data_IF_954554294536
#
_entry.id   IF_954554294536
#
_cell.length_a   1.000
_cell.length_b   1.000
_cell.length_c   1.000
_cell.angle_alpha   90.00
_cell.angle_beta   90.00
_cell.angle_gamma   90.00
#
_symmetry.space_group_name_H-M   'P 1'
#
loop_
_entity.id
_entity.type
_entity.pdbx_description
1 polymer ?
#
# COMPACT_ATOMS: atom_id res chain seq x y z
N UNK A 1 -48.22 51.37 -17.04
CA UNK A 1 -47.90 50.16 -17.43
C UNK A 1 -46.33 49.30 -17.34
N UNK A 2 -45.40 50.68 -18.24
CA UNK A 2 -44.06 50.32 -18.49
C UNK A 2 -43.32 50.71 -16.85
N UNK A 3 -44.13 51.60 -15.75
CA UNK A 3 -43.04 51.61 -14.67
C UNK A 3 -43.63 50.40 -13.80
N UNK A 4 -44.52 49.94 -13.74
CA UNK A 4 -45.13 48.35 -13.04
C UNK A 4 -44.44 47.41 -13.31
N UNK A 5 -43.98 47.39 -14.84
CA UNK A 5 -43.64 45.82 -15.27
C UNK A 5 -41.41 46.08 -14.82
N UNK A 6 -41.25 47.69 -15.01
CA UNK A 6 -39.97 47.12 -14.43
C UNK A 6 -39.61 47.23 -12.70
N UNK A 7 -40.30 47.89 -11.85
CA UNK A 7 -40.88 46.80 -10.89
C UNK A 7 -41.12 45.71 -10.30
N UNK A 8 -41.69 45.15 -11.40
CA UNK A 8 -41.76 43.52 -11.07
C UNK A 8 -40.44 42.80 -11.80
N UNK A 9 -39.74 43.51 -12.62
CA UNK A 9 -38.54 42.76 -12.99
C UNK A 9 -37.25 42.90 -12.29
N UNK A 10 -37.39 44.23 -11.21
CA UNK A 10 -36.20 44.28 -10.42
C UNK A 10 -36.77 43.48 -9.16
N UNK A 11 -38.32 43.58 -9.01
CA UNK A 11 -38.40 42.21 -7.77
C UNK A 11 -38.00 40.72 -7.59
N UNK A 12 -38.12 40.47 -9.27
CA UNK A 12 -37.84 39.25 -9.42
C UNK A 12 -36.38 39.06 -9.81
N UNK A 13 -35.54 39.87 -10.34
CA UNK A 13 -34.25 39.82 -10.29
C UNK A 13 -33.71 39.99 -8.36
N UNK A 14 -33.97 40.87 -7.81
CA UNK A 14 -33.75 40.60 -6.37
C UNK A 14 -33.90 39.17 -5.97
N UNK A 15 -35.29 38.24 -5.96
CA UNK A 15 -35.49 37.36 -5.71
C UNK A 15 -34.38 36.08 -5.97
N UNK A 16 -33.74 36.25 -7.28
CA UNK A 16 -32.70 35.66 -7.74
C UNK A 16 -31.52 35.83 -7.23
N UNK A 17 -30.81 36.92 -6.79
CA UNK A 17 -30.47 37.09 -5.71
C UNK A 17 -29.69 35.72 -4.86
N UNK A 18 -30.47 35.38 -3.85
CA UNK A 18 -30.26 34.99 -2.73
C UNK A 18 -29.86 33.72 -2.95
N UNK A 19 -29.01 33.15 -3.68
CA UNK A 19 -28.75 31.82 -4.40
C UNK A 19 -27.78 31.32 -3.54
N UNK A 20 -26.93 32.14 -2.30
CA UNK A 20 -25.54 31.69 -2.09
C UNK A 20 -25.36 31.21 -0.38
N UNK A 21 -27.04 31.23 0.03
CA UNK A 21 -27.04 30.87 1.53
C UNK A 21 -26.92 29.26 1.50
N UNK A 22 -25.33 29.06 2.49
CA UNK A 22 -25.21 27.78 2.48
C UNK A 22 -23.71 27.15 2.14
N UNK A 23 -22.96 28.26 1.38
CA UNK A 23 -21.48 27.55 0.88
C UNK A 23 -20.60 28.11 2.47
N UNK A 24 -20.01 26.72 3.00
CA UNK A 24 -19.11 26.35 4.32
C UNK A 24 -18.30 27.38 3.81
N UNK A 25 -17.73 27.71 4.24
CA UNK A 25 -16.08 28.50 4.12
C UNK A 25 -15.19 27.73 4.36
N UNK A 26 -14.56 27.22 3.18
CA UNK A 26 -13.07 26.49 3.23
C UNK A 26 -12.22 26.93 4.16
N UNK A 27 -12.45 27.69 4.84
CA UNK A 27 -11.15 28.31 5.85
C UNK A 27 -12.01 27.58 7.68
N UNK A 28 -13.22 27.50 7.50
CA UNK A 28 -14.28 27.17 8.34
C UNK A 28 -13.93 25.55 8.90
N UNK A 29 -13.29 25.18 8.01
CA UNK A 29 -13.48 23.08 8.37
C UNK A 29 -11.63 23.10 8.51
N UNK A 30 -11.41 21.48 9.34
CA UNK A 30 -10.28 20.71 9.55
C UNK A 30 -10.46 19.93 8.56
N UNK A 31 -10.20 20.13 7.73
CA UNK A 31 -9.47 18.79 6.42
C UNK A 31 -8.47 17.51 7.34
N UNK A 32 -9.10 16.30 7.07
CA UNK A 32 -8.24 15.31 7.41
C UNK A 32 -7.77 14.70 5.77
N UNK A 33 -6.67 13.96 5.92
CA UNK A 33 -5.30 13.36 5.77
C UNK A 33 -5.92 12.21 5.49
N UNK A 34 -5.62 11.81 6.52
CA UNK A 34 -5.88 10.43 6.99
C UNK A 34 -6.62 9.89 8.49
N UNK A 35 -7.09 8.59 8.19
CA UNK A 35 -7.43 7.67 9.51
C UNK A 35 -6.71 7.11 9.63
N UNK A 36 -6.60 6.74 10.99
CA UNK A 36 -5.82 5.60 11.51
C UNK A 36 -7.19 4.84 12.75
N UNK A 37 -6.95 3.51 12.94
CA UNK A 37 -8.02 3.29 13.27
C UNK A 37 -7.33 1.72 14.34
N UNK A 38 -7.69 1.79 15.56
CA UNK A 38 -7.21 0.95 16.25
C UNK A 38 -8.01 -0.03 16.96
N UNK A 39 -8.41 -0.49 17.84
CA UNK A 39 -8.99 -1.59 18.40
C UNK A 39 -8.31 -2.36 20.03
N UNK A 40 -8.99 -1.91 21.09
CA UNK A 40 -8.30 -1.99 22.59
C UNK A 40 -9.32 -2.20 23.39
N UNK A 41 -9.33 -2.96 24.11
CA UNK A 41 -10.06 -2.92 25.37
C UNK A 41 -11.83 -3.11 25.27
N UNK A 42 -11.88 -3.61 24.11
CA UNK A 42 -13.46 -3.41 23.47
C UNK A 42 -13.89 -2.59 22.71
N UNK A 43 -13.25 -1.33 22.82
CA UNK A 43 -13.44 -0.10 22.22
C UNK A 43 -12.87 0.23 20.90
N UNK A 44 -12.90 0.90 19.68
CA UNK A 44 -12.72 1.08 18.81
C UNK A 44 -11.58 2.77 19.36
N UNK A 45 -10.39 2.76 18.75
CA UNK A 45 -9.69 4.15 18.41
C UNK A 45 -9.91 4.75 17.50
N UNK A 46 -10.14 6.04 16.96
CA UNK A 46 -10.20 6.51 15.59
C UNK A 46 -8.98 7.85 16.07
N UNK A 47 -7.96 7.85 15.07
CA UNK A 47 -6.95 8.89 15.30
C UNK A 47 -7.61 10.05 13.94
N UNK A 48 -7.62 10.68 13.70
CA UNK A 48 -7.64 11.60 12.64
C UNK A 48 -6.41 12.65 12.31
N UNK A 49 -5.49 11.90 10.99
CA UNK A 49 -4.69 13.33 10.95
C UNK A 49 -5.43 14.72 10.09
N UNK A 50 -5.18 15.94 10.86
CA UNK A 50 -5.36 16.83 9.90
C UNK A 50 -4.18 17.27 9.09
N UNK A 51 -4.78 18.08 8.02
CA UNK A 51 -4.13 18.86 7.33
C UNK A 51 -3.80 20.37 7.26
N UNK A 52 -2.51 21.51 7.68
CA UNK A 52 -2.45 22.65 7.48
C UNK A 52 -2.44 23.53 6.13
N UNK A 53 -3.67 23.92 5.96
CA UNK A 53 -3.32 24.27 4.13
C UNK A 53 -2.52 25.27 4.16
N UNK A 54 -2.58 26.70 5.57
CA UNK A 54 -1.88 27.91 5.26
C UNK A 54 -0.48 27.22 5.40
N UNK A 55 -0.01 26.50 6.21
CA UNK A 55 1.63 26.22 5.68
C UNK A 55 1.97 25.77 4.25
N UNK A 56 1.12 25.10 3.96
CA UNK A 56 1.05 23.98 2.42
C UNK A 56 1.31 25.25 1.36
N UNK A 57 0.26 26.46 1.51
CA UNK A 57 0.22 27.63 0.66
C UNK A 57 1.42 28.48 0.94
N UNK A 58 1.92 28.37 2.06
CA UNK A 58 2.90 29.92 1.93
C UNK A 58 4.46 28.78 1.58
N UNK A 59 4.60 27.52 1.49
CA UNK A 59 5.80 27.05 1.16
C UNK A 59 5.93 27.16 -0.51
N UNK A 60 4.62 27.36 -1.14
CA UNK A 60 5.51 28.15 -2.92
C UNK A 60 5.56 28.76 -2.98
N UNK A 61 6.07 30.25 -1.48
CA UNK A 61 6.49 31.57 -1.93
C UNK A 61 7.75 32.25 -0.86
N UNK A 62 8.09 30.59 0.27
CA UNK A 62 9.00 31.18 1.18
C UNK A 62 10.55 30.50 0.48
N UNK A 63 11.49 31.44 0.99
CA UNK A 63 12.93 31.14 1.27
C UNK A 63 12.91 30.19 2.38
N UNK A 64 13.51 29.22 2.52
CA UNK A 64 14.37 28.20 3.46
C UNK A 64 14.47 29.18 5.11
N UNK A 65 13.54 28.60 5.95
CA UNK A 65 14.21 28.48 7.20
C UNK A 65 12.37 28.11 7.93
N UNK A 66 12.02 26.95 7.35
CA UNK A 66 10.12 27.03 8.00
C UNK A 66 10.65 25.93 9.04
N UNK A 67 10.57 26.29 10.96
CA UNK A 67 10.22 25.07 11.55
C UNK A 67 8.79 23.90 10.86
N UNK A 68 9.13 22.95 11.23
CA UNK A 68 8.36 21.61 10.83
C UNK A 68 7.51 22.31 11.16
N UNK A 69 6.53 21.86 10.11
CA UNK A 69 4.90 22.12 10.04
C UNK A 69 3.90 20.81 10.82
N UNK A 70 3.75 21.89 11.85
CA UNK A 70 2.83 20.93 13.33
C UNK A 70 1.49 20.09 12.17
N UNK A 71 1.59 18.64 12.72
CA UNK A 71 0.15 17.75 12.29
C UNK A 71 -0.41 17.87 13.34
N UNK A 72 -1.71 17.87 13.35
CA UNK A 72 -2.55 18.20 14.24
C UNK A 72 -3.08 16.82 14.12
N UNK A 73 -3.26 16.19 15.10
CA UNK A 73 -3.82 14.65 15.31
C UNK A 73 -5.10 14.77 16.43
N UNK A 74 -6.33 14.83 16.43
CA UNK A 74 -7.27 13.98 17.16
C UNK A 74 -7.38 12.65 17.44
N UNK A 75 -7.69 12.19 18.33
CA UNK A 75 -8.20 10.86 18.79
C UNK A 75 -9.96 10.85 19.28
N UNK A 76 -10.61 9.94 19.00
CA UNK A 76 -11.75 9.90 19.70
C UNK A 76 -11.79 8.26 19.94
N UNK A 77 -13.00 7.85 20.98
CA UNK A 77 -13.25 6.27 21.45
C UNK A 77 -14.92 6.38 21.38
N UNK A 78 -15.14 5.09 21.22
CA UNK A 78 -16.14 4.25 20.96
C UNK A 78 -16.19 3.18 21.15
N UNK A 79 -17.52 2.49 21.24
CA UNK A 79 -18.21 1.11 21.06
C UNK A 79 -18.22 1.05 19.09
N UNK A 80 -18.52 1.78 18.24
CA UNK A 80 -18.22 1.73 16.85
C UNK A 80 -17.05 2.69 16.71
N UNK A 81 -17.05 2.77 14.98
CA UNK A 81 -15.93 3.54 14.44
C UNK A 81 -16.58 4.78 14.18
N UNK A 82 -18.20 4.65 14.05
CA UNK A 82 -18.78 5.69 14.33
C UNK A 82 -18.96 6.77 15.27
N UNK A 83 -18.79 6.18 16.43
CA UNK A 83 -19.19 6.69 17.93
C UNK A 83 -18.02 7.39 18.39
N UNK A 84 -17.00 6.46 17.76
CA UNK A 84 -15.48 7.30 18.03
C UNK A 84 -15.00 8.70 17.23
N UNK A 85 -15.66 8.69 15.97
CA UNK A 85 -15.84 9.77 15.06
C UNK A 85 -16.95 11.04 15.48
N UNK A 86 -17.62 10.90 16.06
CA UNK A 86 -18.10 11.36 16.87
C UNK A 86 -18.25 12.44 17.93
N UNK A 87 -17.82 10.93 18.76
CA UNK A 87 -16.43 11.52 20.21
C UNK A 87 -15.75 12.88 19.85
N UNK A 88 -15.29 12.83 18.97
CA UNK A 88 -13.67 12.94 18.07
C UNK A 88 -14.45 14.66 17.62
N UNK A 89 -15.52 14.12 16.84
CA UNK A 89 -15.89 15.69 16.33
C UNK A 89 -16.97 16.72 17.67
N UNK A 90 -17.43 16.45 18.37
CA UNK A 90 -17.95 16.99 19.50
C UNK A 90 -16.71 17.61 20.23
N UNK A 91 -15.98 17.70 20.44
CA UNK A 91 -14.60 18.23 21.14
C UNK A 91 -13.33 18.52 20.40
N UNK A 92 -13.84 18.92 18.63
CA UNK A 92 -13.31 19.60 17.99
C UNK A 92 -13.62 21.07 17.78
N UNK A 93 -12.85 22.10 17.86
CA UNK A 93 -13.00 23.63 17.73
C UNK A 93 -13.99 23.85 16.07
N UNK A 94 -13.62 23.07 15.61
CA UNK A 94 -13.99 23.67 14.07
C UNK A 94 -14.74 22.00 13.38
N UNK A 95 -15.50 22.18 12.16
CA UNK A 95 -16.02 20.84 11.68
C UNK A 95 -15.33 20.10 11.31
N UNK A 96 -15.06 18.88 11.17
CA UNK A 96 -14.33 18.02 10.79
C UNK A 96 -14.65 17.71 9.35
N UNK A 97 -13.71 17.66 8.26
CA UNK A 97 -14.06 17.15 6.99
C UNK A 97 -13.16 16.07 6.43
N UNK A 98 -13.58 14.92 6.71
CA UNK A 98 -13.59 13.39 5.37
C UNK A 98 -12.98 13.39 4.49
N UNK A 99 -13.33 14.19 3.62
CA UNK A 99 -13.89 14.07 1.99
C UNK A 99 -12.26 14.03 1.35
N UNK A 100 -11.04 14.68 2.37
CA UNK A 100 -10.07 14.62 1.48
C UNK A 100 -9.34 13.40 2.39
N UNK A 101 -9.53 12.75 2.98
CA UNK A 101 -8.99 11.42 3.29
C UNK A 101 -8.32 10.46 2.20
N UNK A 102 -6.94 10.01 2.08
CA UNK A 102 -6.57 9.50 1.21
C UNK A 102 -5.48 8.62 1.81
N UNK A 103 -5.61 7.82 2.56
CA UNK A 103 -5.28 6.63 3.64
C UNK A 103 -6.12 6.13 4.93
N UNK A 104 -5.75 5.40 4.80
CA UNK A 104 -6.09 4.36 6.22
C UNK A 104 -5.17 3.92 6.74
N UNK A 105 -4.99 3.67 8.02
CA UNK A 105 -4.10 2.77 8.77
C UNK A 105 -4.46 2.73 9.76
N UNK A 106 -4.52 0.90 9.60
CA UNK A 106 -5.19 -0.15 10.78
C UNK A 106 -4.05 -0.64 11.59
N UNK A 107 -4.69 -0.92 13.11
CA UNK A 107 -4.03 -1.80 13.87
C UNK A 107 -4.07 -2.89 13.82
N UNK A 108 -3.00 -4.41 14.20
CA UNK A 108 -2.99 -5.56 13.63
C UNK A 108 -4.59 -5.55 14.27
N UNK A 109 -4.59 -5.16 15.30
CA UNK A 109 -6.15 -5.45 16.39
C UNK A 109 -6.98 -5.77 15.46
N UNK A 110 -7.04 -4.09 14.53
CA UNK A 110 -8.70 -4.37 13.36
C UNK A 110 -8.59 -5.02 12.90
N UNK A 111 -7.60 -5.36 11.94
CA UNK A 111 -7.31 -6.60 10.98
C UNK A 111 -7.61 -7.79 11.50
N UNK A 112 -7.48 -8.40 12.81
CA UNK A 112 -7.34 -9.95 13.37
C UNK A 112 -9.11 -10.02 13.64
N UNK A 113 -9.64 -8.90 14.51
CA UNK A 113 -10.90 -8.91 14.82
C UNK A 113 -11.98 -8.10 14.24
N UNK A 114 -11.65 -7.02 13.70
CA UNK A 114 -12.31 -5.45 13.28
C UNK A 114 -12.51 -5.35 11.49
N UNK A 115 -12.07 -6.22 10.87
CA UNK A 115 -12.15 -5.85 9.41
C UNK A 115 -12.92 -5.27 9.09
N UNK A 116 -14.19 -6.54 8.97
CA UNK A 116 -15.58 -6.13 8.83
C UNK A 116 -16.77 -4.94 8.92
N UNK A 117 -15.97 -4.62 10.47
CA UNK A 117 -16.52 -3.23 10.76
C UNK A 117 -16.23 -2.19 10.10
N UNK A 118 -14.34 -2.23 9.82
CA UNK A 118 -14.02 -0.88 9.11
C UNK A 118 -14.51 -0.71 7.85
N UNK A 119 -14.73 -2.08 7.03
CA UNK A 119 -15.09 -2.56 5.60
C UNK A 119 -16.64 -1.49 5.52
N UNK A 120 -17.40 -2.02 6.84
CA UNK A 120 -19.10 -1.25 6.69
C UNK A 120 -18.82 -0.02 6.77
N UNK A 121 -18.05 0.68 7.66
CA UNK A 121 -17.74 1.98 8.41
C UNK A 121 -17.19 3.05 6.94
N UNK A 122 -16.03 2.25 6.07
CA UNK A 122 -16.17 3.05 5.07
C UNK A 122 -17.00 2.93 3.67
N UNK A 123 -17.76 2.03 3.71
CA UNK A 123 -18.85 1.48 2.46
C UNK A 123 -19.96 2.45 2.64
N UNK A 124 -20.56 2.47 3.99
CA UNK A 124 -21.43 3.54 4.39
C UNK A 124 -20.93 4.93 4.53
N UNK A 125 -19.75 5.67 4.54
CA UNK A 125 -19.72 6.60 4.93
C UNK A 125 -19.64 7.60 3.12
N UNK A 126 -20.50 8.11 2.55
CA UNK A 126 -20.48 8.79 1.56
C UNK A 126 -19.26 10.06 1.15
N UNK A 127 -18.47 10.31 2.42
CA UNK A 127 -17.59 10.96 1.97
C UNK A 127 -16.40 10.52 1.50
N UNK A 128 -15.91 9.35 2.51
CA UNK A 128 -14.80 8.59 2.42
C UNK A 128 -14.37 7.97 0.76
N UNK A 129 -13.15 7.93 0.30
CA UNK A 129 -13.41 7.53 -0.53
C UNK A 129 -12.51 6.14 -1.27
N UNK A 130 -13.10 5.16 -2.02
CA UNK A 130 -12.72 3.92 -2.23
C UNK A 130 -11.02 3.66 -3.02
N UNK A 131 -10.74 5.04 -3.33
CA UNK A 131 -9.00 4.89 -3.81
C UNK A 131 -8.39 5.33 -2.85
N UNK A 132 -8.66 5.59 -1.84
CA UNK A 132 -7.69 5.83 -0.28
C UNK A 132 -6.76 4.24 -0.44
N UNK A 133 -5.58 4.91 0.05
CA UNK A 133 -4.51 4.00 0.44
C UNK A 133 -4.53 3.29 1.70
N UNK A 134 -4.32 1.86 1.76
CA UNK A 134 -4.46 1.24 3.10
C UNK A 134 -3.41 0.34 3.70
N UNK A 135 -2.98 0.42 4.72
CA UNK A 135 -2.08 0.18 5.51
C UNK A 135 -2.08 -0.50 6.70
N UNK A 136 -1.16 -0.89 7.24
CA UNK A 136 -1.20 -1.74 8.64
C UNK A 136 -0.04 -1.54 9.26
N UNK A 137 -0.27 -1.35 10.76
CA UNK A 137 1.01 -1.10 11.84
C UNK A 137 1.08 -1.89 13.31
N UNK A 138 2.06 -2.40 13.50
CA UNK A 138 2.26 -2.52 15.63
C UNK A 138 2.63 -1.26 15.73
N UNK A 139 3.03 -0.10 14.88
CA UNK A 139 3.19 0.91 15.96
C UNK A 139 2.32 1.77 16.59
N UNK A 140 2.63 2.65 17.40
CA UNK A 140 1.64 3.74 17.71
C UNK A 140 1.51 4.33 16.88
N UNK A 141 -0.10 4.41 16.18
CA UNK A 141 -0.65 5.42 14.97
C UNK A 141 -0.16 6.84 15.16
N UNK A 142 -0.44 7.26 16.62
CA UNK A 142 0.11 8.66 16.67
C UNK A 142 1.59 9.16 16.02
N UNK A 143 2.71 8.09 16.82
CA UNK A 143 4.14 8.06 16.41
C UNK A 143 3.99 7.90 14.85
N UNK A 144 3.51 7.38 13.67
CA UNK A 144 3.18 6.76 12.40
C UNK A 144 2.33 8.03 11.79
N UNK A 145 1.40 8.78 12.24
CA UNK A 145 0.98 9.73 12.06
C UNK A 145 2.18 11.06 12.36
N UNK A 146 2.60 11.51 13.47
CA UNK A 146 3.92 12.59 13.64
C UNK A 146 5.45 11.77 13.23
N UNK A 147 5.04 10.95 11.88
CA UNK A 147 6.79 10.85 11.21
C UNK A 147 6.74 12.32 10.59
N UNK A 148 8.35 11.77 10.45
CA UNK A 148 8.98 13.23 9.05
C UNK A 148 8.59 12.63 7.90
N UNK A 149 8.93 14.24 7.36
CA UNK A 149 9.24 13.94 5.94
C UNK A 149 10.49 14.34 5.67
N UNK A 150 10.99 13.74 4.39
CA UNK A 150 12.46 14.75 4.17
C UNK A 150 12.47 16.52 3.92
N UNK A 151 13.48 16.58 4.06
CA UNK A 151 13.72 18.62 4.04
C UNK A 151 12.90 19.37 4.77
N UNK A 152 11.98 18.98 5.95
CA UNK A 152 10.46 19.48 6.61
C UNK A 152 9.04 19.49 5.76
N UNK A 153 9.72 18.81 4.41
CA UNK A 153 8.45 19.09 3.45
C UNK A 153 6.86 18.39 4.44
N UNK A 154 5.46 19.10 4.25
CA UNK A 154 4.77 18.57 4.53
C UNK A 154 4.29 17.03 4.59
N UNK A 155 3.42 16.35 5.59
CA UNK A 155 3.32 14.95 5.48
C UNK A 155 2.61 14.62 4.68
N UNK A 156 2.06 15.15 3.49
CA UNK A 156 1.76 14.72 2.09
C UNK A 156 2.71 14.20 1.41
N UNK A 157 3.88 14.51 1.54
CA UNK A 157 5.45 14.05 1.10
C UNK A 157 5.49 12.96 1.76
N UNK A 158 4.88 12.01 2.48
CA UNK A 158 5.62 10.92 2.72
C UNK A 158 4.63 10.04 2.00
N UNK A 159 5.43 8.44 2.02
CA UNK A 159 4.86 7.31 2.12
C UNK A 159 3.13 7.11 2.32
N UNK A 160 2.78 7.23 3.68
CA UNK A 160 1.26 7.43 3.83
C UNK A 160 0.66 8.29 2.98
N UNK A 161 0.71 9.04 2.14
CA UNK A 161 -0.21 10.20 1.47
C UNK A 161 0.37 9.87 0.10
N UNK A 162 1.40 9.09 -0.15
CA UNK A 162 1.81 9.47 -1.82
C UNK A 162 2.59 8.11 -2.33
N UNK A 163 2.42 7.18 -1.30
CA UNK A 163 3.42 5.63 -2.01
C UNK A 163 3.43 5.33 -3.18
N UNK A 164 2.70 6.02 -4.52
CA UNK A 164 3.16 5.72 -5.25
C UNK A 164 4.42 6.51 -5.96
N UNK A 165 4.38 7.84 -5.46
CA UNK A 165 5.99 8.51 -5.55
C UNK A 165 7.46 7.95 -4.79
N UNK A 166 6.97 7.52 -3.46
CA UNK A 166 8.05 6.93 -2.77
C UNK A 166 8.09 5.13 -3.12
N UNK A 167 7.45 4.60 -3.40
CA UNK A 167 7.57 2.76 -3.65
C UNK A 167 7.51 3.31 -5.43
N UNK A 168 9.77 3.23 -5.48
CA UNK A 168 10.09 3.39 -6.47
C UNK A 168 10.24 1.56 -7.00
N UNK A 169 10.98 1.35 -7.93
CA UNK A 169 11.79 0.61 -8.42
C UNK A 169 12.42 -0.83 -7.66
N UNK A 170 12.73 -0.36 -6.61
CA UNK A 170 13.74 -1.26 -5.36
C UNK A 170 12.48 -1.87 -4.49
N UNK A 171 10.64 -1.36 -4.73
CA UNK A 171 9.67 -2.17 -3.81
C UNK A 171 8.71 -3.07 -4.60
N UNK A 172 8.80 -3.86 -3.88
CA UNK A 172 8.16 -5.03 -4.25
C UNK A 172 6.83 -5.43 -3.97
N UNK A 173 6.81 -4.76 -2.61
CA UNK A 173 5.35 -4.67 -1.82
C UNK A 173 4.44 -3.81 -2.43
N UNK A 174 3.57 -4.25 -3.13
CA UNK A 174 2.42 -2.78 -4.03
C UNK A 174 1.49 -2.34 -2.63
N UNK A 175 1.77 -0.90 -2.95
CA UNK A 175 0.58 -0.30 -1.96
C UNK A 175 -0.77 -0.88 -2.26
N UNK A 176 -1.60 -0.74 -1.74
CA UNK A 176 -3.23 -1.04 -2.07
C UNK A 176 -4.07 -0.45 -1.35
N UNK A 177 -4.96 -0.15 -2.12
CA UNK A 177 -5.86 0.49 -2.28
C UNK A 177 -7.37 -0.15 -1.28
N UNK A 178 -7.91 0.76 -0.75
CA UNK A 178 -9.16 0.45 -0.29
C UNK A 178 -10.00 -0.53 -1.18
N UNK A 179 -10.50 -0.05 -2.42
CA UNK A 179 -11.50 -0.70 -3.40
C UNK A 179 -10.91 -2.24 -3.79
N UNK A 180 -9.46 -2.14 -3.88
CA UNK A 180 -8.78 -3.54 -3.69
C UNK A 180 -9.27 -4.87 -3.06
N UNK A 181 -8.90 -3.81 -1.85
CA UNK A 181 -9.45 -4.78 -0.93
C UNK A 181 -10.64 -4.89 -0.72
N UNK A 182 -11.46 -4.43 -0.74
CA UNK A 182 -13.08 -4.87 -0.65
C UNK A 182 -13.29 -5.80 -1.98
N UNK A 183 -12.69 -5.48 -3.04
CA UNK A 183 -12.87 -6.68 -4.35
C UNK A 183 -12.35 -8.18 -3.98
N UNK A 184 -11.20 -7.91 -2.91
CA UNK A 184 -10.52 -9.31 -2.97
C UNK A 184 -11.03 -10.32 -1.45
N UNK A 185 -11.45 -9.05 -0.86
CA UNK A 185 -12.00 -9.63 0.44
C UNK A 185 -13.11 -10.55 0.75
N UNK A 186 -13.96 -10.52 -0.19
CA UNK A 186 -15.22 -11.22 -0.50
C UNK A 186 -14.88 -12.43 -1.34
N UNK A 187 -14.01 -12.74 -2.25
CA UNK A 187 -13.19 -13.83 -2.88
C UNK A 187 -13.42 -15.14 -2.29
N UNK A 188 -13.56 -15.79 -2.59
CA UNK A 188 -13.56 -17.37 -2.19
C UNK A 188 -12.33 -18.09 -1.98
N UNK A 189 -11.21 -17.43 -3.45
CA UNK A 189 -9.95 -17.86 -3.48
C UNK A 189 -9.07 -16.73 -3.55
N UNK A 190 -7.62 -16.89 -3.01
CA UNK A 190 -6.61 -16.21 -3.16
C UNK A 190 -6.32 -15.12 -1.82
N UNK A 191 -5.25 -14.32 -1.43
CA UNK A 191 -4.90 -13.78 -0.43
C UNK A 191 -5.04 -11.94 -0.96
N UNK A 192 -5.28 -11.64 0.05
CA UNK A 192 -4.46 -9.80 0.40
C UNK A 192 -3.29 -9.73 1.08
N UNK A 193 -2.42 -9.09 0.40
CA UNK A 193 -1.45 -8.51 1.35
C UNK A 193 -1.66 -7.29 1.77
N UNK A 194 -1.55 -6.69 2.55
CA UNK A 194 -2.03 -5.42 3.02
C UNK A 194 -0.06 -4.74 3.46
N UNK A 195 -0.16 -3.90 2.79
CA UNK A 195 1.32 -3.51 3.38
C UNK A 195 1.45 -2.93 4.63
N UNK A 196 3.00 -3.65 5.25
CA UNK A 196 3.27 -2.80 6.68
C UNK A 196 4.23 -1.67 6.96
N UNK A 197 3.16 -0.65 7.46
CA UNK A 197 4.28 0.49 7.81
C UNK A 197 4.91 0.43 8.97
N UNK A 198 5.80 1.01 9.42
CA UNK A 198 7.05 1.22 10.58
C UNK A 198 7.98 2.32 10.38
N UNK A 199 8.34 2.84 11.29
CA UNK A 199 9.48 4.15 12.02
C UNK A 199 10.87 3.65 11.58
N UNK A 200 11.15 3.98 10.61
CA UNK A 200 12.75 3.74 10.85
C UNK A 200 13.20 5.08 10.97
N UNK A 201 14.46 5.04 11.80
CA UNK A 201 14.97 5.98 12.89
C UNK A 201 16.78 6.08 12.42
N UNK A 202 16.86 4.76 11.76
CA UNK A 202 18.44 4.50 11.42
C UNK A 202 18.81 5.11 10.19
N UNK A 203 18.31 5.58 9.26
CA UNK A 203 19.62 5.67 7.75
C UNK A 203 19.14 6.96 7.25
N UNK A 204 18.60 8.19 8.18
CA UNK A 204 18.75 9.09 7.93
C UNK A 204 18.73 10.09 8.91
N UNK A 205 19.79 11.07 8.61
CA UNK A 205 19.99 12.62 9.98
C UNK A 205 19.84 13.86 9.41
N UNK A 206 18.94 14.68 10.19
CA UNK A 206 19.15 15.96 10.04
C UNK A 206 19.50 16.69 10.72
N UNK A 207 20.79 17.24 10.18
CA UNK A 207 21.53 18.19 11.66
C UNK A 207 21.84 17.66 12.73
N UNK A 208 22.04 16.34 12.73
CA UNK A 208 22.62 15.47 13.99
C UNK A 208 21.89 15.01 14.20
N UNK A 209 20.56 15.16 14.43
CA UNK A 209 19.34 14.26 14.89
C UNK A 209 18.47 12.97 13.59
N UNK A 210 18.23 12.08 14.08
CA UNK A 210 17.57 11.26 13.22
C UNK A 210 16.23 11.18 13.14
N UNK A 211 15.87 11.15 11.63
CA UNK A 211 14.40 11.67 11.10
C UNK A 211 13.98 10.09 11.27
N UNK A 212 12.56 10.04 11.43
CA UNK A 212 11.28 9.33 12.03
C UNK A 212 10.93 8.82 10.39
N UNK A 213 11.67 8.20 9.57
CA UNK A 213 10.54 8.19 8.54
C UNK A 213 9.98 6.93 8.29
N UNK A 214 8.50 6.74 7.45
CA UNK A 214 7.37 5.76 7.36
C UNK A 214 8.34 5.44 6.29
N UNK A 215 8.49 3.59 6.49
CA UNK A 215 8.91 2.34 5.72
C UNK A 215 7.97 1.38 5.48
N UNK A 216 8.29 0.65 4.81
CA UNK A 216 7.82 -0.94 4.56
C UNK A 216 8.59 -1.61 5.03
N UNK A 217 7.98 -2.88 5.90
CA UNK A 217 8.79 -3.82 6.45
C UNK A 217 8.35 -5.40 6.22
N UNK A 218 7.07 -5.07 5.41
CA UNK A 218 6.03 -6.50 5.29
C UNK A 218 4.94 -5.86 5.02
N UNK A 219 4.09 -7.18 5.30
CA UNK A 219 2.25 -6.92 4.75
C UNK A 219 1.89 -8.01 5.70
N UNK A 220 0.78 -7.45 5.94
CA UNK A 220 -0.30 -8.69 6.70
C UNK A 220 -1.10 -9.31 5.60
N UNK A 221 -1.41 -10.68 6.08
CA UNK A 221 -2.09 -11.67 5.24
C UNK A 221 -3.60 -11.83 5.43
N UNK A 222 -4.18 -10.77 5.08
CA UNK A 222 -5.68 -12.06 4.71
C UNK A 222 -5.87 -12.77 3.29
N UNK A 223 -7.12 -14.22 3.98
CA UNK A 223 -7.08 -14.81 2.89
C UNK A 223 -8.66 -15.30 3.83
N UNK A 224 -9.63 -15.62 2.57
CA UNK A 224 -11.23 -15.92 3.45
C UNK A 224 -11.34 -15.54 4.08
N UNK A 225 -11.42 -14.12 4.13
CA UNK A 225 -11.98 -13.19 5.45
C UNK A 225 -11.52 -13.46 6.90
N UNK A 226 -9.66 -13.81 6.58
CA UNK A 226 -9.39 -14.23 7.80
C UNK A 226 -7.85 -13.95 7.97
N UNK A 227 -7.44 -13.17 9.08
CA UNK A 227 -6.18 -12.45 9.25
C UNK A 227 -5.24 -14.00 9.03
N UNK A 228 -4.09 -14.23 8.50
CA UNK A 228 -3.02 -15.19 8.32
C UNK A 228 -1.57 -14.79 8.94
N UNK A 229 -1.72 -13.30 9.20
CA UNK A 229 0.12 -13.26 9.95
C UNK A 229 0.21 -11.94 9.74
N UNK A 230 1.56 -11.59 10.08
CA UNK A 230 2.05 -11.05 9.25
C UNK A 230 3.24 -11.44 8.64
N UNK A 231 3.94 -11.25 7.42
CA UNK A 231 5.10 -11.80 6.67
C UNK A 231 5.70 -10.74 6.64
N UNK A 232 7.09 -10.87 6.62
CA UNK A 232 8.58 -9.94 6.62
C UNK A 232 8.66 -9.57 4.76
N UNK A 233 9.34 -8.55 4.90
CA UNK A 233 9.81 -8.20 3.80
C UNK A 233 10.66 -9.34 3.10
N UNK A 234 11.75 -9.57 4.09
CA UNK A 234 12.71 -10.90 3.67
C UNK A 234 11.77 -12.45 3.13
N UNK A 235 10.75 -12.61 3.87
CA UNK A 235 10.33 -14.12 3.03
C UNK A 235 9.32 -13.36 2.08
N UNK A 236 8.56 -12.55 1.99
CA UNK A 236 8.21 -11.75 0.23
C UNK A 236 8.78 -11.97 -0.57
N UNK A 237 10.24 -12.12 -0.88
CA UNK A 237 11.09 -11.29 -1.46
C UNK A 237 10.67 -12.02 -2.86
N UNK A 238 10.26 -13.31 -2.87
CA UNK A 238 9.74 -14.10 -4.50
C UNK A 238 8.68 -12.87 -5.04
N UNK A 239 7.92 -12.11 -4.12
CA UNK A 239 7.00 -11.30 -5.03
C UNK A 239 8.02 -10.36 -6.13
N UNK A 240 8.96 -10.26 -6.09
CA UNK A 240 10.11 -9.47 -7.36
C UNK A 240 9.66 -10.11 -8.43
N UNK A 241 9.99 -11.03 -8.27
CA UNK A 241 9.44 -11.99 -9.63
C UNK A 241 8.51 -12.75 -10.02
N UNK A 242 7.46 -12.23 -9.26
CA UNK A 242 6.00 -13.42 -9.94
C UNK A 242 5.10 -12.13 -10.17
N UNK A 243 4.89 -10.98 -9.39
CA UNK A 243 3.77 -10.27 -9.42
C UNK A 243 3.92 -9.44 -10.80
N UNK A 244 5.03 -9.31 -11.94
CA UNK A 244 5.18 -8.91 -13.15
C UNK A 244 4.83 -7.06 -12.61
N UNK A 245 5.52 -6.50 -11.61
CA UNK A 245 5.40 -5.50 -11.13
C UNK A 245 5.91 -4.49 -11.01
N UNK A 246 7.64 -5.23 -10.84
CA UNK A 246 8.77 -4.52 -10.45
C UNK A 246 9.58 -4.25 -12.03
N UNK A 247 10.07 -3.11 -12.39
CA UNK A 247 10.40 -2.56 -13.01
C UNK A 247 12.00 -2.75 -13.44
N UNK A 248 12.57 -2.76 -12.28
CA UNK A 248 14.19 -2.65 -12.28
C UNK A 248 14.27 -2.96 -10.58
N UNK A 249 15.66 -4.39 -10.56
CA UNK A 249 15.64 -5.06 -9.67
C UNK A 249 17.35 -5.10 -9.39
N UNK A 250 17.58 -4.61 -8.14
CA UNK A 250 19.14 -4.08 -8.16
C UNK A 250 19.72 -5.76 -7.22
N UNK A 251 20.20 -6.47 -8.21
CA UNK A 251 20.97 -8.19 -7.60
C UNK A 251 22.56 -8.07 -7.60
N UNK A 252 22.27 -8.79 -6.19
CA UNK A 252 23.76 -8.97 -5.29
C UNK A 252 24.59 -10.56 -5.15
N UNK A 253 25.19 -10.60 -6.19
CA UNK A 253 26.14 -12.17 -5.58
C UNK A 253 27.62 -11.84 -4.81
N UNK A 254 27.07 -11.30 -3.07
CA UNK A 254 28.15 -10.60 -2.28
C UNK A 254 29.59 -11.29 -2.78
N UNK A 255 29.61 -12.92 -2.30
CA UNK A 255 30.07 -13.71 -1.86
C UNK A 255 31.63 -13.67 -3.55
N UNK A 256 31.05 -13.19 -4.71
CA UNK A 256 31.49 -12.90 -5.93
C UNK A 256 31.57 -11.74 -6.21
N UNK A 257 31.09 -10.75 -5.65
CA UNK A 257 31.60 -8.95 -5.55
C UNK A 257 30.95 -8.78 -7.18
N UNK A 258 29.80 -9.54 -7.63
CA UNK A 258 29.04 -9.38 -8.74
C UNK A 258 27.74 -8.30 -8.61
N UNK A 259 27.37 -7.92 -9.17
CA UNK A 259 26.38 -7.07 -9.18
C UNK A 259 25.57 -6.50 -10.24
N UNK A 260 24.29 -7.14 -10.48
CA UNK A 260 23.68 -7.13 -11.73
C UNK A 260 22.35 -6.37 -11.72
N UNK A 261 21.29 -5.84 -12.08
CA UNK A 261 20.20 -4.74 -12.25
C UNK A 261 19.47 -5.72 -13.49
N UNK A 262 18.45 -6.44 -13.07
CA UNK A 262 17.40 -7.28 -13.64
C UNK A 262 16.38 -5.88 -13.65
N UNK A 263 15.81 -6.55 -15.54
CA UNK A 263 14.94 -5.45 -15.97
C UNK A 263 13.64 -6.33 -15.97
N UNK A 264 12.64 -5.37 -15.91
CA UNK A 264 10.96 -6.05 -15.80
C UNK A 264 10.80 -7.39 -15.60
N UNK A 265 11.04 -7.94 -14.94
CA UNK A 265 11.12 -9.71 -14.63
C UNK A 265 9.44 -9.91 -15.15
N UNK A 266 9.32 -10.81 -16.26
CA UNK A 266 8.20 -11.74 -16.80
C UNK A 266 7.74 -12.90 -16.14
N UNK A 267 6.76 -12.97 -15.72
CA UNK A 267 6.53 -14.48 -14.72
C UNK A 267 5.02 -14.92 -15.87
N UNK A 268 5.05 -16.27 -16.43
CA UNK A 268 3.92 -16.65 -17.11
C UNK A 268 3.29 -17.69 -16.10
N UNK A 269 2.40 -18.37 -15.69
CA UNK A 269 1.92 -19.07 -14.60
C UNK A 269 1.12 -19.80 -16.21
N UNK A 270 1.02 -21.21 -15.87
CA UNK A 270 0.42 -22.11 -16.80
C UNK A 270 -0.18 -23.08 -15.60
N UNK A 271 -1.45 -23.18 -15.61
CA UNK A 271 -2.36 -24.15 -15.21
C UNK A 271 -2.42 -26.02 -15.95
N UNK A 272 -1.90 -26.86 -15.56
CA UNK A 272 -2.01 -28.41 -15.84
C UNK A 272 -3.05 -28.92 -15.83
N UNK A 273 -4.42 -28.82 -16.84
CA UNK A 273 -5.47 -29.07 -16.77
C UNK A 273 -5.36 -31.09 -16.45
N UNK A 274 -4.66 -31.45 -16.99
CA UNK A 274 -4.84 -33.28 -17.12
C UNK A 274 -4.89 -33.90 -15.71
N UNK A 275 -4.73 -32.93 -14.37
CA UNK A 275 -4.82 -33.67 -13.26
C UNK A 275 -6.07 -33.33 -12.13
N UNK A 276 -6.15 -33.86 -11.14
CA UNK A 276 -7.35 -34.27 -10.35
C UNK A 276 -7.65 -32.62 -9.28
N UNK A 277 -6.25 -32.29 -9.42
CA UNK A 277 -5.44 -31.40 -8.61
C UNK A 277 -5.23 -29.79 -9.53
N UNK A 278 -5.38 -28.58 -9.51
CA UNK A 278 -4.26 -27.97 -10.26
C UNK A 278 -3.00 -27.42 -9.66
N UNK A 279 -2.24 -28.26 -10.86
CA UNK A 279 -0.81 -28.06 -10.75
C UNK A 279 -0.13 -26.82 -11.59
N UNK A 280 0.80 -26.19 -11.37
CA UNK A 280 1.22 -24.75 -11.79
C UNK A 280 2.69 -24.69 -12.38
N UNK A 281 2.86 -24.89 -13.64
CA UNK A 281 4.02 -24.60 -13.89
C UNK A 281 4.27 -22.61 -14.01
N UNK A 282 5.68 -22.47 -13.14
CA UNK A 282 6.28 -21.04 -13.50
C UNK A 282 7.04 -20.78 -14.51
N UNK A 283 7.07 -19.84 -15.36
CA UNK A 283 8.44 -19.95 -16.03
C UNK A 283 8.40 -17.81 -16.16
N UNK A 284 9.53 -17.57 -15.64
CA UNK A 284 10.37 -16.11 -14.82
C UNK A 284 11.12 -15.97 -16.05
N UNK A 285 11.14 -15.22 -16.87
CA UNK A 285 12.05 -14.27 -17.95
C UNK A 285 12.46 -13.24 -17.56
N UNK A 286 14.21 -12.58 -18.03
CA UNK A 286 14.12 -11.27 -17.63
C UNK A 286 15.42 -11.48 -18.40
N UNK A 287 15.69 -9.36 -19.06
CA UNK A 287 17.09 -9.22 -19.24
C UNK A 287 17.88 -8.79 -17.92
N UNK A 288 19.36 -8.68 -18.02
CA UNK A 288 19.86 -7.84 -16.92
C UNK A 288 21.10 -7.24 -17.43
N UNK A 289 21.51 -6.28 -16.52
CA UNK A 289 22.63 -5.38 -17.22
C UNK A 289 24.26 -6.01 -16.19
N UNK A 290 25.30 -5.86 -16.13
CA UNK A 290 26.11 -6.44 -15.90
C UNK A 290 26.57 -4.68 -15.08
N UNK A 291 26.50 -4.69 -13.97
CA UNK A 291 27.05 -3.06 -13.09
C UNK A 291 28.69 -3.82 -12.81
N UNK A 292 29.09 -5.09 -12.43
CA UNK A 292 30.08 -5.11 -11.52
C UNK A 292 30.57 -6.48 -11.54
N UNK A 293 31.43 -6.90 -11.44
CA UNK A 293 32.04 -8.15 -12.10
C UNK A 293 33.84 -8.30 -11.54
N UNK A 294 34.35 -7.87 -10.09
CA UNK A 294 35.53 -7.86 -9.67
C UNK A 294 36.46 -9.43 -9.96
N UNK A 295 35.63 -10.10 -9.41
CA UNK A 295 36.51 -11.64 -9.85
C UNK A 295 36.34 -12.14 -11.08
N UNK A 296 35.71 -11.43 -12.02
CA UNK A 296 35.67 -11.90 -13.55
C UNK A 296 34.80 -13.46 -14.14
N UNK A 297 34.34 -13.10 -13.54
CA UNK A 297 33.39 -14.68 -14.15
C UNK A 297 32.77 -14.52 -14.93
N UNK A 298 32.76 -15.89 -15.60
CA UNK A 298 32.22 -16.08 -16.73
C UNK A 298 30.57 -15.89 -16.92
N UNK A 299 30.28 -14.86 -17.64
CA UNK A 299 28.63 -14.32 -17.47
C UNK A 299 27.65 -15.85 -18.01
N UNK A 300 28.14 -16.85 -18.44
CA UNK A 300 26.98 -17.97 -18.67
C UNK A 300 27.36 -18.41 -16.88
N UNK A 301 28.14 -18.75 -16.17
CA UNK A 301 28.11 -18.47 -14.65
C UNK A 301 27.44 -17.61 -13.72
N UNK A 302 27.46 -16.46 -14.23
CA UNK A 302 26.68 -15.36 -13.29
C UNK A 302 25.23 -15.82 -13.66
N UNK A 303 24.82 -15.77 -14.67
CA UNK A 303 23.27 -15.92 -15.56
C UNK A 303 22.50 -17.20 -14.49
N UNK A 304 23.13 -18.51 -14.47
CA UNK A 304 23.27 -19.88 -13.76
C UNK A 304 23.00 -19.16 -12.32
N UNK A 305 24.00 -18.34 -11.43
CA UNK A 305 23.86 -18.08 -10.49
C UNK A 305 22.95 -17.36 -9.52
N UNK A 306 22.45 -16.14 -10.77
CA UNK A 306 21.29 -15.53 -10.77
C UNK A 306 19.68 -16.43 -10.74
N UNK A 307 19.60 -17.35 -11.77
CA UNK A 307 18.76 -17.99 -11.61
C UNK A 307 18.42 -18.89 -10.41
N UNK A 308 19.51 -19.65 -10.26
CA UNK A 308 19.07 -20.34 -8.83
C UNK A 308 18.65 -19.42 -7.79
N UNK A 309 19.35 -18.31 -7.60
CA UNK A 309 19.09 -17.53 -6.57
C UNK A 309 17.44 -17.50 -6.72
N UNK A 310 17.28 -16.39 -8.20
CA UNK A 310 15.71 -16.35 -8.16
C UNK A 310 14.93 -17.46 -7.71
N UNK A 311 14.88 -18.83 -8.27
CA UNK A 311 14.43 -20.08 -8.01
C UNK A 311 14.12 -19.99 -6.28
N UNK A 312 15.61 -20.33 -5.56
CA UNK A 312 15.47 -19.54 -4.22
C UNK A 312 14.05 -18.70 -3.50
N UNK A 313 14.49 -17.30 -3.67
CA UNK A 313 13.56 -16.51 -3.15
C UNK A 313 12.28 -16.87 -3.71
N UNK A 314 11.99 -17.47 -5.03
CA UNK A 314 10.07 -17.91 -5.46
C UNK A 314 9.92 -18.72 -3.91
N UNK A 315 11.07 -19.80 -3.82
CA UNK A 315 10.60 -20.85 -2.98
C UNK A 315 10.44 -20.70 -1.48
N UNK A 316 11.55 -20.14 -1.17
CA UNK A 316 11.33 -19.15 0.19
C UNK A 316 10.05 -18.69 0.57
N UNK A 317 9.21 -17.75 -0.58
CA UNK A 317 7.99 -17.02 -0.21
C UNK A 317 6.70 -18.28 -0.58
N UNK A 318 7.17 -19.26 -1.34
CA UNK A 318 6.03 -20.73 -1.21
C UNK A 318 6.16 -21.29 0.06
N UNK A 319 7.48 -21.28 0.68
CA UNK A 319 7.36 -21.84 1.96
C UNK A 319 6.71 -21.22 3.03
N UNK A 320 7.18 -19.69 2.88
CA UNK A 320 6.31 -19.19 4.08
C UNK A 320 4.59 -18.87 4.11
N UNK A 321 4.15 -18.91 2.90
CA UNK A 321 2.78 -18.65 2.09
C UNK A 321 2.14 -20.58 3.03
N UNK A 322 3.01 -21.52 2.87
CA UNK A 322 2.81 -22.58 3.06
C UNK A 322 2.60 -23.00 4.89
N UNK A 323 3.37 -22.63 5.56
CA UNK A 323 3.37 -22.17 7.13
C UNK A 323 2.04 -21.18 7.39
N UNK A 324 1.59 -20.70 6.55
CA UNK A 324 0.31 -19.60 6.89
C UNK A 324 -1.00 -20.18 6.48
N UNK A 325 -0.52 -21.54 5.99
CA UNK A 325 -1.96 -21.92 4.56
C UNK A 325 -2.60 -20.86 3.79
N UNK A 326 -1.78 -20.37 2.94
CA UNK A 326 -1.94 -18.89 2.05
C UNK A 326 -1.11 -19.26 1.15
N UNK A 327 -1.67 -18.97 -0.21
CA UNK A 327 -0.87 -18.53 -1.67
C UNK A 327 -0.35 -17.06 -1.76
N UNK A 328 0.52 -16.99 -1.40
CA UNK A 328 0.97 -16.08 -1.03
C UNK A 328 1.39 -14.44 -2.53
N UNK A 329 1.62 -15.70 -3.50
CA UNK A 329 1.25 -14.94 -4.92
C UNK A 329 -0.15 -15.53 -5.53
N UNK A 330 -1.01 -15.82 -5.23
CA UNK A 330 -2.17 -15.45 -5.92
C UNK A 330 -2.44 -16.65 -6.72
N UNK A 331 -1.55 -17.42 -6.64
CA UNK A 331 -1.20 -18.63 -8.39
C UNK A 331 -2.55 -19.34 -8.51
N UNK A 332 -3.31 -19.51 -7.36
CA UNK A 332 -4.44 -20.19 -7.48
C UNK A 332 -5.48 -19.67 -7.94
N UNK A 333 -5.42 -18.04 -7.87
CA UNK A 333 -6.62 -17.41 -8.88
C UNK A 333 -6.37 -17.60 -10.16
N UNK A 334 -5.01 -18.37 -11.06
CA UNK A 334 -5.67 -18.44 -12.02
C UNK A 334 -6.45 -19.53 -12.41
N UNK A 335 -6.43 -20.55 -11.41
CA UNK A 335 -7.75 -21.83 -11.74
C UNK A 335 -8.99 -21.29 -11.30
N UNK A 336 -9.18 -20.54 -10.36
CA UNK A 336 -10.62 -19.95 -10.50
C UNK A 336 -10.99 -19.53 -11.37
N UNK A 337 -10.13 -18.16 -11.65
CA UNK A 337 -10.41 -17.86 -12.73
C UNK A 337 -11.12 -17.91 -14.24
N UNK A 338 -10.11 -18.98 -14.30
CA UNK A 338 -9.68 -19.07 -16.30
C UNK A 338 -9.82 -20.51 -16.33
N UNK A 339 -10.57 -21.61 -15.09
CA UNK A 339 -10.86 -22.86 -15.31
C UNK A 339 -11.83 -23.03 -14.74
N UNK A 340 -13.22 -22.67 -14.69
CA UNK A 340 -14.34 -22.69 -14.20
C UNK A 340 -15.18 -23.67 -14.38
N UNK A 341 -15.81 -24.57 -12.66
CA UNK A 341 -16.31 -25.40 -13.03
C UNK A 341 -15.40 -26.73 -13.08
N UNK A 342 -13.99 -26.51 -13.44
CA UNK A 342 -12.89 -28.13 -13.16
C UNK A 342 -12.83 -28.36 -11.65
N UNK A 343 -12.71 -27.74 -10.78
CA UNK A 343 -12.15 -27.92 -9.60
C UNK A 343 -13.22 -26.68 -8.71
N UNK A 344 -13.39 -27.68 -7.42
CA UNK A 344 -14.27 -26.79 -6.14
C UNK A 344 -13.16 -26.08 -5.55
N UNK A 345 -13.55 -25.00 -5.07
CA UNK A 345 -13.05 -24.10 -4.42
C UNK A 345 -12.05 -24.20 -3.13
N UNK A 346 -12.37 -25.37 -2.29
CA UNK A 346 -12.31 -26.33 -1.55
C UNK A 346 -10.43 -26.64 -2.08
N UNK A 347 -10.47 -27.67 -3.47
CA UNK A 347 -9.25 -28.46 -3.99
C UNK A 347 -8.56 -26.91 -4.59
N UNK A 348 -9.20 -25.84 -4.94
CA UNK A 348 -8.33 -24.70 -5.47
C UNK A 348 -7.38 -23.86 -3.94
N UNK A 349 -8.53 -23.97 -3.14
CA UNK A 349 -7.82 -23.41 -1.62
C UNK A 349 -6.74 -24.48 -1.17
N UNK A 350 -6.12 -25.74 -1.34
CA UNK A 350 -5.61 -26.61 -0.93
C UNK A 350 -4.07 -26.34 -1.59
N UNK A 351 -4.04 -25.19 -2.22
CA UNK A 351 -2.75 -24.48 -2.63
C UNK A 351 -1.78 -24.77 -1.77
N UNK A 352 -0.70 -25.51 -1.86
CA UNK A 352 0.51 -25.96 -1.20
C UNK A 352 1.60 -25.71 -2.31
N UNK A 353 2.92 -25.95 -1.64
CA UNK A 353 4.38 -25.91 -2.76
C UNK A 353 4.39 -27.10 -3.80
N UNK A 354 4.04 -28.05 -3.10
CA UNK A 354 3.42 -28.98 -4.22
C UNK A 354 2.57 -29.34 -5.04
N UNK A 355 1.78 -27.78 -5.31
CA UNK A 355 1.09 -27.83 -6.84
C UNK A 355 2.01 -26.63 -7.47
N UNK A 356 2.97 -26.60 -7.22
CA UNK A 356 4.03 -26.01 -8.26
C UNK A 356 5.08 -27.15 -8.72
N UNK A 357 4.43 -27.76 -9.98
CA UNK A 357 5.45 -28.97 -10.46
C UNK A 357 6.59 -28.43 -11.40
N UNK A 358 6.79 -27.15 -11.40
CA UNK A 358 7.63 -26.51 -12.33
C UNK A 358 8.24 -25.00 -12.09
N UNK A 359 9.40 -25.02 -11.17
CA UNK A 359 9.76 -23.29 -11.79
C UNK A 359 10.86 -23.30 -12.92
N UNK A 360 11.05 -22.59 -13.78
CA UNK A 360 11.78 -22.30 -15.10
C UNK A 360 12.23 -20.50 -14.17
N UNK A 361 13.22 -20.52 -14.35
CA UNK A 361 13.88 -19.30 -14.69
C UNK A 361 14.75 -19.29 -15.85
N UNK A 362 14.82 -17.89 -16.84
CA UNK A 362 16.12 -17.73 -17.83
C UNK A 362 16.11 -16.16 -17.50
N UNK A 363 17.44 -16.32 -17.38
CA UNK A 363 17.45 -14.70 -17.24
C UNK A 363 19.27 -14.46 -18.03
N UNK A 364 18.83 -13.46 -19.02
CA UNK A 364 20.02 -13.27 -20.15
C UNK A 364 20.77 -11.90 -19.39
N UNK A 365 21.85 -11.62 -19.50
CA UNK A 365 22.50 -10.98 -18.56
C UNK A 365 23.91 -9.86 -19.99
N UNK A 366 23.86 -9.20 -20.02
CA UNK A 366 24.27 -7.93 -21.08
C UNK A 366 25.72 -7.35 -20.47
N UNK A 367 26.55 -6.81 -21.26
CA UNK A 367 27.39 -6.19 -20.55
C UNK A 367 26.99 -4.61 -20.41
N UNK A 368 26.66 -3.87 -19.45
CA UNK A 368 26.85 -2.48 -20.20
C UNK A 368 28.24 -2.00 -20.74
N UNK A 369 27.33 -0.81 -21.41
CA UNK A 369 28.22 -0.54 -22.80
C UNK A 369 29.06 0.64 -21.71
N UNK A 370 29.12 1.15 -20.60
CA UNK A 370 29.98 1.70 -20.35
C UNK A 370 30.60 0.80 -18.82
N UNK A 371 31.09 -0.37 -19.75
CA UNK A 371 31.90 -1.32 -18.61
C UNK A 371 33.09 -0.93 -18.49
N UNK A 372 34.40 -0.37 -18.49
CA UNK A 372 35.43 0.10 -18.91
C UNK A 372 36.41 -0.70 -17.89
N UNK A 373 37.07 -1.76 -18.13
CA UNK A 373 37.62 -2.90 -17.87
C UNK A 373 38.88 -2.36 -17.25
#
# INVERSE_FOLDING_TARGET
MRKLIAVIVIGCQLLLTTGCWGMKEIQAQTYGSALGIDYKEGEFILYFQALNFSDIAKQEGATALQEKTGVLIGKGKGESIEEAFTELEQNAALPLYIGHVNSFILSEDVINTKMKDFIEYVGKEPLLRYNSWLFVTNEDIKKVFNSDSFFNLPNLFTIIQRPETVINENYFISPLKFSELVSKFYQPVGSILIPSLVINERHYTDRGKEKKIPTLNGGYVLSKQQYKGFVSKQDLIGLKWVENKATVIFFSLNEQKVSVEIMEPKTNIKVLEQQKEPLYDLEVKANGILKQNIDNLDMGKIEKKVETKVKQDILKTLGTGEKINTDLFNISEKAYRYHVNKWDNEIINSFDKTSINNIKVNIHIEHSENYKR
#
